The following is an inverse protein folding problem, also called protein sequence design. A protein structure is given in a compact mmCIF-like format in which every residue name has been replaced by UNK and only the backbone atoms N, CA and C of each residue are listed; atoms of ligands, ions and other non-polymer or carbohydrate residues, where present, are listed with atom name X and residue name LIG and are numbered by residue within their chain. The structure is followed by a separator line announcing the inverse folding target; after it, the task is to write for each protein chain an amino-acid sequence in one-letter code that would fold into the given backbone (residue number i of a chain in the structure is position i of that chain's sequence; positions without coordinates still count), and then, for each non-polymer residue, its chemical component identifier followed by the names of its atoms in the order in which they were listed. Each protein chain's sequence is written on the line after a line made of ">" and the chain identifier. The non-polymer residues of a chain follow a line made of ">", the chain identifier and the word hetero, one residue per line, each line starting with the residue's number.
data_IF_770842982460
#
_entry.id   IF_770842982460
#
_cell.length_a   1.000
_cell.length_b   1.000
_cell.length_c   1.000
_cell.angle_alpha   90.00
_cell.angle_beta   90.00
_cell.angle_gamma   90.00
#
_symmetry.space_group_name_H-M   'P 1'
#
loop_
_entity.id
_entity.type
_entity.pdbx_description
1 polymer ?
#
# COMPACT_ATOMS: atom_id res chain seq x y z
N UNK A 1 -1.94 -0.32 2.78
CA UNK A 1 -1.81 -1.70 2.05
C UNK A 1 -2.19 -0.85 0.33
N UNK A 2 -1.23 -1.44 -0.38
CA UNK A 2 -1.58 -1.51 -1.78
C UNK A 2 -2.21 -2.65 -2.46
N UNK A 3 -3.44 -2.43 -3.07
CA UNK A 3 -3.91 -4.04 -3.50
C UNK A 3 -4.35 -3.93 -5.06
N UNK A 4 -4.95 -4.93 -5.79
CA UNK A 4 -5.03 -4.67 -6.71
C UNK A 4 -4.75 -5.92 -7.61
N UNK A 5 -5.40 -5.83 -8.91
CA UNK A 5 -5.04 -7.41 -9.80
C UNK A 5 -3.04 -7.06 -10.41
N UNK A 6 -2.75 -8.19 -10.66
CA UNK A 6 -1.47 -8.49 -10.87
C UNK A 6 -1.21 -7.29 -12.78
N UNK A 7 -0.45 -6.25 -12.53
CA UNK A 7 -0.32 -5.51 -13.40
C UNK A 7 -1.06 -4.29 -13.30
N UNK A 8 -1.90 -3.94 -12.29
CA UNK A 8 -1.99 -2.82 -11.83
C UNK A 8 -1.16 -1.40 -11.58
N UNK A 9 0.12 -1.48 -11.45
CA UNK A 9 0.76 -0.65 -11.17
C UNK A 9 0.51 -0.80 -9.32
N UNK A 10 0.46 -1.63 -8.75
CA UNK A 10 1.61 -2.04 -7.38
C UNK A 10 2.65 -1.62 -6.96
N UNK A 11 3.38 -2.49 -7.84
CA UNK A 11 5.12 -1.97 -7.55
C UNK A 11 5.19 -0.58 -8.45
N UNK A 12 4.98 0.09 -9.16
CA UNK A 12 5.06 1.36 -9.45
C UNK A 12 4.75 2.44 -8.86
N UNK A 13 3.42 2.14 -7.89
CA UNK A 13 3.04 2.94 -6.99
C UNK A 13 3.93 3.25 -5.92
N UNK A 14 4.45 2.06 -5.65
CA UNK A 14 5.16 2.10 -4.35
C UNK A 14 6.52 2.23 -4.62
N UNK A 15 7.01 2.42 -5.91
CA UNK A 15 8.55 2.88 -5.66
C UNK A 15 8.20 4.55 -6.26
N UNK A 16 7.27 4.86 -6.40
CA UNK A 16 7.02 6.24 -6.59
C UNK A 16 6.58 6.95 -4.93
N UNK A 17 6.45 6.23 -4.22
CA UNK A 17 5.97 6.50 -3.04
C UNK A 17 7.55 6.29 -2.24
N UNK A 18 8.48 5.26 -2.58
CA UNK A 18 9.82 5.29 -1.58
C UNK A 18 10.38 6.38 -2.03
N UNK A 19 10.55 7.29 -3.45
CA UNK A 19 11.62 8.01 -4.15
C UNK A 19 10.79 9.42 -3.18
N UNK A 20 10.00 9.33 -2.56
CA UNK A 20 9.24 10.25 -1.87
C UNK A 20 9.68 10.16 -0.74
N UNK A 21 10.26 9.55 -0.01
CA UNK A 21 10.76 9.09 1.17
C UNK A 21 9.62 7.92 2.19
N UNK A 22 8.90 6.99 1.40
CA UNK A 22 8.40 6.33 2.03
C UNK A 22 9.25 5.07 2.48
N UNK A 23 9.02 4.12 3.24
CA UNK A 23 9.73 2.91 3.47
C UNK A 23 8.76 1.90 3.38
N UNK A 24 9.30 0.86 2.59
CA UNK A 24 9.06 -0.56 2.40
C UNK A 24 8.55 -0.96 3.62
N UNK A 25 7.24 -1.96 3.47
CA UNK A 25 7.16 -3.08 4.94
C UNK A 25 7.44 -4.08 3.97
N UNK A 26 6.84 -4.64 2.97
CA UNK A 26 6.95 -5.56 2.17
C UNK A 26 6.51 -5.94 0.94
N UNK A 27 6.81 -6.87 0.49
CA UNK A 27 6.70 -7.18 -1.35
C UNK A 27 5.74 -8.34 -1.35
N UNK A 28 4.96 -8.92 -1.99
CA UNK A 28 4.07 -9.62 -2.06
C UNK A 28 3.84 -10.29 -0.63
N UNK A 29 3.95 -9.97 0.64
CA UNK A 29 4.00 -10.28 1.44
C UNK A 29 3.93 -9.35 2.96
N UNK A 30 3.23 -9.78 3.61
CA UNK A 30 4.03 -8.54 4.76
C UNK A 30 2.82 -9.79 6.00
N UNK A 31 3.83 -9.74 7.21
CA UNK A 31 2.86 -10.21 8.45
C UNK A 31 1.93 -9.19 9.10
N UNK A 32 0.59 -9.75 9.93
CA UNK A 32 -0.19 -8.62 10.22
C UNK A 32 -0.52 -9.10 11.65
N UNK A 33 -0.28 -8.10 12.64
CA UNK A 33 -0.73 -8.14 14.05
C UNK A 33 -1.45 -6.94 14.78
N UNK A 34 -2.60 -7.59 15.61
CA UNK A 34 -3.43 -6.36 16.09
C UNK A 34 -2.79 -6.34 17.33
N UNK A 35 -2.88 -5.09 17.44
CA UNK A 35 -2.64 -4.18 18.91
C UNK A 35 -3.15 -3.04 18.92
N UNK A 36 -3.44 -2.62 19.99
CA UNK A 36 -4.29 -1.91 20.71
C UNK A 36 -5.40 -1.17 19.78
N UNK A 37 -6.12 -2.07 19.00
CA UNK A 37 -7.29 -2.42 17.90
C UNK A 37 -6.69 -1.76 16.97
N UNK A 38 -5.39 -1.47 16.42
CA UNK A 38 -4.94 -1.18 15.46
C UNK A 38 -4.60 -2.37 14.32
N UNK A 39 -3.95 -2.63 13.52
CA UNK A 39 -3.48 -3.44 12.55
C UNK A 39 -2.08 -3.14 12.34
N UNK A 40 -1.24 -3.37 12.67
CA UNK A 40 0.33 -3.27 12.18
C UNK A 40 0.63 -4.37 11.21
N UNK A 41 1.68 -4.23 10.13
CA UNK A 41 2.40 -4.63 8.66
C UNK A 41 3.85 -4.74 9.32
N UNK A 42 4.18 -5.91 9.45
CA UNK A 42 5.44 -6.09 9.37
C UNK A 42 6.16 -7.01 8.39
N UNK A 43 7.30 -6.49 8.04
CA UNK A 43 8.16 -7.24 7.03
C UNK A 43 8.02 -8.69 6.93
N UNK A 44 7.79 -9.72 6.14
CA UNK A 44 7.82 -11.08 6.38
C UNK A 44 9.20 -11.89 6.16
N UNK A 45 9.57 -12.41 7.16
CA UNK A 45 11.00 -13.33 7.51
C UNK A 45 11.44 -13.82 5.86
N UNK A 46 10.39 -14.36 5.28
CA UNK A 46 11.14 -14.96 4.33
C UNK A 46 11.49 -14.43 3.13
N UNK A 47 11.20 -12.91 3.31
CA UNK A 47 11.14 -11.99 2.11
C UNK A 47 11.27 -10.93 2.37
N UNK A 48 12.30 -10.92 3.75
CA UNK A 48 12.63 -9.32 4.15
C UNK A 48 13.25 -8.50 3.23
N UNK A 49 12.77 -7.22 3.18
CA UNK A 49 13.43 -5.98 2.61
C UNK A 49 13.25 -6.35 0.92
N UNK A 50 13.03 -7.23 0.12
CA UNK A 50 13.01 -7.68 -1.15
C UNK A 50 11.79 -7.13 -1.60
N UNK A 51 12.23 -6.59 -2.97
CA UNK A 51 11.03 -6.01 -4.08
C UNK A 51 11.65 -6.31 -5.68
N UNK A 52 10.81 -6.97 -5.76
CA UNK A 52 10.42 -7.13 -7.65
C UNK A 52 10.40 -5.77 -8.32
N UNK A 53 11.34 -5.36 -8.89
CA UNK A 53 11.35 -3.91 -9.80
C UNK A 53 11.48 -4.72 -11.43
N UNK A 54 10.19 -4.61 -11.90
CA UNK A 54 10.41 -5.42 -13.37
C UNK A 54 11.07 -4.40 -13.78
N UNK A 55 12.03 -5.43 -14.89
CA UNK A 55 12.98 -4.85 -15.81
C UNK A 55 14.81 -4.60 -14.98
N UNK A 56 14.65 -4.31 -13.45
CA UNK A 56 15.68 -4.43 -12.57
C UNK A 56 16.18 -6.10 -12.02
N UNK A 57 14.98 -6.79 -11.52
CA UNK A 57 15.37 -7.66 -10.80
C UNK A 57 14.66 -7.66 -9.03
N UNK A 58 14.72 -8.65 -8.62
CA UNK A 58 15.03 -8.54 -7.03
C UNK A 58 15.95 -7.61 -6.27
N UNK A 59 15.65 -6.54 -5.79
CA UNK A 59 16.22 -5.64 -5.19
C UNK A 59 16.24 -5.03 -3.48
N UNK A 60 17.14 -5.55 -2.69
CA UNK A 60 17.10 -5.15 -1.53
C UNK A 60 16.45 -3.60 -1.11
N UNK A 61 15.88 -3.77 -0.49
CA UNK A 61 15.64 -2.20 0.25
C UNK A 61 15.25 -1.83 1.74
N UNK A 62 15.41 -0.72 2.19
CA UNK A 62 15.45 -0.76 3.85
C UNK A 62 14.11 -1.02 4.25
N UNK A 63 13.39 -1.36 5.37
CA UNK A 63 11.75 -1.82 5.74
C UNK A 63 12.43 -1.59 7.06
N UNK A 64 10.55 -1.59 7.93
CA UNK A 64 10.12 -0.55 8.82
C UNK A 64 8.87 -1.34 9.13
N UNK A 65 8.64 -1.66 10.05
CA UNK A 65 7.30 -1.99 10.78
C UNK A 65 6.31 -0.48 10.12
N UNK A 66 4.70 -0.73 10.30
CA UNK A 66 4.13 0.14 10.17
C UNK A 66 2.58 -0.11 10.36
N UNK A 67 1.69 0.99 11.02
CA UNK A 67 0.60 1.37 11.40
C UNK A 67 -0.29 0.72 10.18
N UNK A 68 -1.18 -0.15 9.88
CA UNK A 68 -2.05 -0.24 8.64
C UNK A 68 -3.17 1.05 8.44
N UNK A 69 -3.17 1.87 8.20
CA UNK A 69 -4.12 3.20 8.23
C UNK A 69 -4.92 3.52 7.12
N UNK A 70 -4.92 2.79 6.25
CA UNK A 70 -5.49 2.77 4.86
C UNK A 70 -5.28 2.06 3.42
N UNK A 71 -6.61 1.09 2.76
CA UNK A 71 -6.25 0.11 1.64
C UNK A 71 -6.52 0.67 0.64
N UNK A 72 -5.79 1.32 -0.42
CA UNK A 72 -5.91 1.69 -1.87
C UNK A 72 -5.96 0.73 -2.75
N UNK A 73 -7.21 0.00 -3.37
CA UNK A 73 -7.58 -1.15 -4.53
C UNK A 73 -7.39 -0.28 -5.71
N UNK A 74 -6.57 -0.79 -6.02
CA UNK A 74 -5.73 -0.09 -7.63
C UNK A 74 -6.98 -0.63 -8.85
N UNK A 75 -7.77 0.55 -9.25
CA UNK A 75 -8.71 -0.24 -10.27
C UNK A 75 -8.32 0.82 -11.47
N UNK A 76 -8.31 0.68 -12.29
CA UNK A 76 -8.19 1.53 -14.06
C UNK A 76 -9.49 2.22 -13.89
N UNK A 77 -10.55 1.45 -13.16
CA UNK A 77 -12.19 2.17 -13.50
C UNK A 77 -12.68 3.13 -11.59
N UNK A 78 -11.92 3.19 -11.66
CA UNK A 78 -12.16 4.32 -10.46
C UNK A 78 -12.61 5.59 -10.66
N UNK A 79 -13.66 5.53 -9.82
CA UNK A 79 -14.10 7.06 -10.11
C UNK A 79 -13.67 8.33 -9.67
N UNK A 80 -13.18 9.55 -10.06
CA UNK A 80 -13.05 10.67 -10.41
C UNK A 80 -12.83 10.94 -8.78
N UNK A 81 -14.30 10.48 -7.98
CA UNK A 81 -15.15 10.89 -6.40
C UNK A 81 -14.98 9.36 -6.08
N UNK A 82 -14.50 8.97 -5.21
CA UNK A 82 -14.49 7.79 -4.78
C UNK A 82 -14.96 7.65 -3.84
N UNK A 83 -16.18 6.75 -3.39
CA UNK A 83 -16.42 6.83 -1.65
C UNK A 83 -15.27 6.08 -1.09
N UNK A 84 -15.75 6.46 0.69
CA UNK A 84 -14.54 5.66 1.46
C UNK A 84 -15.41 4.14 2.11
N UNK A 85 -15.29 3.20 1.46
CA UNK A 85 -15.50 1.77 2.28
C UNK A 85 -14.92 1.22 3.42
N UNK A 86 -15.37 0.43 3.97
CA UNK A 86 -14.97 0.00 5.62
C UNK A 86 -14.14 -1.55 4.68
N UNK A 87 -13.33 -2.02 4.96
CA UNK A 87 -13.05 -3.69 5.11
C UNK A 87 -12.47 -4.04 6.39
N UNK A 88 -12.95 -5.00 6.72
CA UNK A 88 -12.22 -5.68 8.53
C UNK A 88 -10.97 -6.93 7.36
N UNK A 89 -10.04 -6.57 8.75
CA UNK A 89 -8.90 -7.16 8.10
C UNK A 89 -8.25 -7.17 10.17
N UNK A 90 -8.98 -8.80 10.26
CA UNK A 90 -8.05 -8.80 11.83
C UNK A 90 -9.17 -8.40 13.15
N UNK A 91 -10.79 -8.03 12.71
CA UNK A 91 -11.67 -7.53 12.75
C UNK A 91 -11.16 -6.26 13.52
N UNK A 92 -10.33 -5.36 12.77
CA UNK A 92 -10.11 -4.29 13.12
C UNK A 92 -10.65 -3.80 10.95
N UNK A 93 -11.76 -2.52 11.53
CA UNK A 93 -12.18 -1.91 10.08
C UNK A 93 -11.46 -0.58 9.58
N UNK A 94 -10.49 -0.83 8.71
CA UNK A 94 -10.07 -0.13 7.88
C UNK A 94 -10.28 0.90 6.91
N UNK A 95 -10.23 2.07 6.45
CA UNK A 95 -10.69 2.52 5.42
C UNK A 95 -9.65 2.05 4.24
N UNK A 96 -11.24 1.60 2.92
CA UNK A 96 -10.72 1.10 1.88
C UNK A 96 -11.25 2.03 0.68
N UNK A 97 -10.25 2.46 -0.40
CA UNK A 97 -10.51 3.80 -1.07
C UNK A 97 -10.33 2.77 -2.77
N UNK A 98 -11.45 2.97 -3.96
CA UNK A 98 -10.85 2.81 -5.24
C UNK A 98 -9.93 3.11 -5.55
N UNK A 99 -8.65 3.24 -5.96
CA UNK A 99 -7.57 4.57 -6.31
C UNK A 99 -7.35 4.07 -8.14
N UNK A 100 -7.55 5.13 -8.73
CA UNK A 100 -6.84 5.24 -10.22
C UNK A 100 -5.22 5.43 -10.14
N UNK A 101 -4.85 4.89 -10.97
CA UNK A 101 -3.17 4.74 -11.47
C UNK A 101 -3.22 5.04 -12.68
N UNK A 102 -1.48 5.21 -12.92
CA UNK A 102 -1.59 5.40 -14.56
C UNK A 102 -0.46 6.60 -14.86
N UNK A 103 -0.97 7.70 -14.01
CA UNK A 103 -0.56 9.40 -14.15
C UNK A 103 0.57 9.21 -13.33
N UNK A 104 1.11 10.08 -13.56
CA UNK A 104 2.64 10.87 -12.59
C UNK A 104 1.86 11.54 -11.25
N UNK A 105 0.80 11.62 -11.01
CA UNK A 105 1.02 12.49 -9.56
C UNK A 105 -0.27 11.59 -8.41
N UNK A 106 -0.51 9.97 -9.25
CA UNK A 106 -0.74 8.98 -8.00
C UNK A 106 -0.15 8.89 -6.66
N UNK A 107 1.59 9.18 -6.57
CA UNK A 107 1.86 9.08 -5.16
C UNK A 107 1.31 10.22 -4.96
N UNK A 108 1.18 11.39 -5.33
CA UNK A 108 0.62 12.63 -4.45
C UNK A 108 -0.71 12.63 -3.96
N UNK A 109 -1.46 11.68 -4.70
CA UNK A 109 -3.07 11.19 -4.36
C UNK A 109 -3.31 10.37 -3.57
N UNK A 110 -2.17 9.23 -3.53
CA UNK A 110 -2.34 8.00 -2.23
C UNK A 110 -1.81 9.09 -1.01
N UNK A 111 -0.71 10.02 -1.25
CA UNK A 111 -0.39 10.58 0.25
C UNK A 111 -1.52 11.31 0.94
N UNK A 112 -2.10 11.92 -0.19
CA UNK A 112 -3.46 12.96 0.25
C UNK A 112 -4.64 11.97 0.70
N UNK A 113 -4.88 10.91 0.21
CA UNK A 113 -5.80 10.01 0.49
C UNK A 113 -5.15 9.40 1.60
N UNK A 114 -4.52 9.14 2.30
CA UNK A 114 -3.50 8.84 3.31
C UNK A 114 -3.86 9.80 4.37
N UNK A 115 -3.55 10.99 4.14
CA UNK A 115 -3.85 11.84 5.04
C UNK A 115 -5.57 12.30 5.52
N UNK A 116 -6.43 12.53 4.18
CA UNK A 116 -7.86 12.47 4.65
C UNK A 116 -8.59 11.43 5.13
N UNK A 117 -8.12 10.42 4.98
CA UNK A 117 -8.53 9.20 5.40
C UNK A 117 -8.46 7.84 6.14
N UNK A 118 -6.47 8.20 6.45
CA UNK A 118 -5.96 7.28 7.63
C UNK A 118 -6.58 7.31 8.94
N UNK A 119 -6.59 6.00 9.11
CA UNK A 119 -6.69 6.00 10.64
C UNK A 119 -6.07 5.89 11.54
#
# INVERSE_FOLDING_TARGET
>A
MIEGPPGSGKSTLALLLIDRGATLVGDDGVELERRDGAIWAHPAPAIRGLIEIRGAGIVPMPVEPARLSLILTLDPAAPRLPGVERRCLENVALPRIAFHTGDPAQALRAEHALRLHGV
#
